data_IF_958517186444
#
_entry.id   IF_958517186444
#
_cell.length_a   1.000
_cell.length_b   1.000
_cell.length_c   1.000
_cell.angle_alpha   90.00
_cell.angle_beta   90.00
_cell.angle_gamma   90.00
#
_symmetry.space_group_name_H-M   'P 1'
#
loop_
_entity.id
_entity.type
_entity.pdbx_description
1 polymer ?
#
# COMPACT_ATOMS: atom_id res chain seq x y z
N UNK A 1 11.35 -10.32 -0.58
CA UNK A 1 12.19 -9.86 0.42
C UNK A 1 12.81 -10.96 0.65
N UNK A 2 14.13 -11.77 0.36
CA UNK A 2 14.68 -13.16 1.10
C UNK A 2 15.56 -13.14 2.25
N UNK A 3 15.09 -13.71 3.67
CA UNK A 3 15.31 -13.15 4.76
C UNK A 3 17.20 -13.74 4.42
N UNK A 4 17.83 -12.88 5.03
CA UNK A 4 19.27 -12.71 5.32
C UNK A 4 19.47 -14.14 5.83
N UNK A 5 18.98 -15.06 6.84
CA UNK A 5 19.60 -16.02 7.27
C UNK A 5 19.70 -17.32 5.86
N UNK A 6 19.54 -17.42 4.90
CA UNK A 6 19.20 -18.15 3.81
C UNK A 6 20.62 -17.93 3.29
N UNK A 7 21.56 -17.28 3.09
CA UNK A 7 22.71 -17.28 2.31
C UNK A 7 23.91 -17.80 3.17
N UNK A 8 24.60 -18.53 2.26
CA UNK A 8 25.28 -19.64 2.90
C UNK A 8 26.66 -18.62 2.87
N UNK A 9 27.16 -18.96 3.97
CA UNK A 9 28.75 -17.77 3.80
C UNK A 9 29.91 -18.43 3.79
N UNK A 10 30.13 -19.60 3.04
CA UNK A 10 30.78 -20.29 2.55
C UNK A 10 30.97 -20.45 1.27
N UNK A 11 31.87 -20.07 0.44
CA UNK A 11 32.59 -19.68 -0.54
C UNK A 11 31.42 -20.76 -2.06
N UNK A 12 32.05 -22.05 -1.88
CA UNK A 12 31.50 -22.78 -2.72
C UNK A 12 29.92 -22.98 -2.61
N UNK A 13 29.52 -23.09 -1.26
CA UNK A 13 28.22 -22.93 -1.38
C UNK A 13 27.20 -21.76 -1.51
N UNK A 14 28.07 -20.83 -1.54
CA UNK A 14 27.88 -19.27 -2.36
C UNK A 14 27.67 -19.50 -3.55
N UNK A 15 28.25 -19.76 -3.98
CA UNK A 15 28.54 -19.57 -5.40
C UNK A 15 27.62 -20.55 -6.35
N UNK A 16 27.14 -21.89 -6.03
CA UNK A 16 26.10 -22.85 -5.94
C UNK A 16 24.88 -22.07 -5.91
N UNK A 17 24.25 -21.54 -4.47
CA UNK A 17 23.42 -20.65 -4.49
C UNK A 17 22.96 -20.08 -5.01
N UNK A 18 24.20 -19.08 -5.73
CA UNK A 18 23.80 -17.88 -6.48
C UNK A 18 23.80 -18.30 -8.10
N UNK A 19 24.00 -19.47 -8.44
CA UNK A 19 23.43 -20.14 -9.78
C UNK A 19 22.30 -20.56 -9.47
N UNK A 20 21.95 -21.30 -8.87
CA UNK A 20 20.32 -21.84 -8.53
C UNK A 20 19.65 -20.69 -8.84
N UNK A 21 19.70 -19.49 -8.35
CA UNK A 21 18.85 -18.44 -7.90
C UNK A 21 19.40 -17.38 -9.56
N UNK A 22 20.57 -17.62 -10.44
CA UNK A 22 20.35 -16.95 -11.00
C UNK A 22 19.77 -17.75 -12.29
N UNK A 23 19.46 -18.75 -12.54
CA UNK A 23 18.36 -19.82 -13.26
C UNK A 23 17.41 -19.58 -12.88
N UNK A 24 17.10 -19.28 -11.61
CA UNK A 24 14.99 -19.48 -11.36
C UNK A 24 14.94 -18.34 -12.08
N UNK A 25 15.64 -16.92 -11.98
CA UNK A 25 15.60 -15.60 -12.66
C UNK A 25 15.44 -15.81 -14.01
N UNK A 26 16.21 -16.43 -14.81
CA UNK A 26 16.16 -16.38 -16.47
C UNK A 26 14.95 -17.17 -16.74
N UNK A 27 14.60 -17.96 -15.92
CA UNK A 27 13.34 -18.84 -16.45
C UNK A 27 12.08 -17.93 -16.15
N UNK A 28 12.19 -17.24 -14.95
CA UNK A 28 11.02 -16.25 -14.93
C UNK A 28 10.83 -15.42 -15.91
N UNK A 29 12.34 -14.63 -16.30
CA UNK A 29 12.09 -13.88 -17.45
C UNK A 29 11.77 -14.26 -18.50
N UNK A 30 11.69 -15.75 -19.36
CA UNK A 30 11.96 -16.21 -20.36
C UNK A 30 10.13 -16.47 -20.41
N UNK A 31 9.55 -17.02 -19.25
CA UNK A 31 8.18 -16.93 -19.04
C UNK A 31 7.77 -15.63 -19.45
N UNK A 32 8.21 -14.49 -19.05
CA UNK A 32 7.83 -12.99 -18.88
C UNK A 32 7.91 -13.16 -20.67
N UNK A 33 8.57 -13.38 -21.06
CA UNK A 33 9.06 -12.82 -22.79
C UNK A 33 8.09 -13.40 -23.51
N UNK A 34 7.64 -14.71 -23.09
CA UNK A 34 6.57 -15.66 -23.76
C UNK A 34 5.20 -15.06 -23.54
N UNK A 35 4.96 -14.86 -22.16
CA UNK A 35 3.62 -14.67 -21.58
C UNK A 35 2.97 -13.27 -21.26
N UNK A 36 3.79 -12.30 -21.18
CA UNK A 36 3.76 -10.73 -21.31
C UNK A 36 3.48 -10.53 -19.40
N UNK A 37 3.28 -11.60 -18.70
CA UNK A 37 3.09 -11.44 -17.19
C UNK A 37 4.41 -12.35 -16.25
N UNK A 38 4.82 -12.22 -14.92
CA UNK A 38 5.43 -12.98 -14.48
C UNK A 38 4.26 -13.88 -13.88
N UNK A 39 4.30 -15.15 -13.83
CA UNK A 39 3.62 -16.30 -13.39
C UNK A 39 3.57 -15.70 -11.31
N UNK A 40 2.10 -15.41 -10.88
CA UNK A 40 1.77 -15.16 -9.92
C UNK A 40 2.20 -16.37 -8.89
N UNK A 41 3.02 -16.02 -7.78
CA UNK A 41 3.13 -17.47 -6.85
C UNK A 41 2.25 -17.42 -5.99
N UNK A 42 1.62 -18.75 -5.97
CA UNK A 42 0.88 -19.85 -5.36
C UNK A 42 0.38 -19.56 -4.24
N UNK A 43 -0.37 -18.70 -3.71
CA UNK A 43 -0.39 -17.91 -2.27
C UNK A 43 0.01 -16.45 -2.15
N UNK A 44 0.13 -15.75 -2.98
CA UNK A 44 0.25 -13.82 -2.58
C UNK A 44 -1.18 -14.27 -3.51
N UNK A 45 -2.16 -13.59 -2.63
CA UNK A 45 -2.82 -12.97 -3.17
C UNK A 45 -2.84 -11.43 -3.40
N UNK A 46 -3.08 -11.33 -4.64
CA UNK A 46 -2.29 -9.75 -4.59
C UNK A 46 -2.95 -8.97 -3.42
N UNK A 47 -1.62 -8.23 -3.23
CA UNK A 47 -1.60 -7.25 -2.01
C UNK A 47 -2.49 -5.98 -3.26
N UNK A 48 -3.93 -6.33 -2.50
CA UNK A 48 -5.28 -5.80 -2.94
C UNK A 48 -4.51 -4.23 -3.11
N UNK A 49 -4.12 -3.85 -3.76
CA UNK A 49 -3.89 -2.48 -4.08
C UNK A 49 -5.67 -1.75 -3.88
N UNK A 50 -5.44 -1.81 -2.67
CA UNK A 50 -6.68 -0.92 -1.33
C UNK A 50 -7.28 -0.13 -2.36
N UNK A 51 -7.77 -0.12 -3.89
CA UNK A 51 -7.95 0.69 -4.28
C UNK A 51 -8.60 2.33 -3.55
N UNK A 52 -7.57 3.51 -3.29
CA UNK A 52 -8.73 3.70 -3.18
C UNK A 52 -9.42 4.78 -3.88
N UNK A 53 -10.55 4.46 -3.70
CA UNK A 53 -12.12 4.52 -4.15
C UNK A 53 -12.04 5.85 -3.60
N UNK A 54 -11.49 7.08 -3.50
CA UNK A 54 -11.52 8.31 -2.66
C UNK A 54 -13.18 8.77 -2.94
N UNK A 55 -14.22 8.64 -2.63
CA UNK A 55 -15.35 8.99 -2.86
C UNK A 55 -15.48 10.05 -2.65
N UNK A 56 -15.73 11.08 -4.32
CA UNK A 56 -16.08 12.59 -3.75
C UNK A 56 -16.74 12.43 -3.09
N UNK A 57 -18.17 11.91 -3.19
CA UNK A 57 -19.42 11.84 -2.30
C UNK A 57 -19.25 12.26 -1.19
N UNK A 58 -18.21 10.98 -0.53
CA UNK A 58 -18.23 10.63 1.19
C UNK A 58 -16.74 12.21 1.64
N UNK A 59 -16.10 12.33 0.87
CA UNK A 59 -15.27 13.55 0.94
C UNK A 59 -16.20 14.64 1.11
N UNK A 60 -17.14 14.78 0.30
CA UNK A 60 -17.95 16.10 0.41
C UNK A 60 -19.13 16.22 1.48
N UNK A 61 -19.42 14.77 1.97
CA UNK A 61 -20.38 14.48 3.06
C UNK A 61 -19.62 14.97 4.21
N UNK A 62 -18.49 14.73 4.34
CA UNK A 62 -17.89 14.83 5.86
C UNK A 62 -16.92 16.36 5.65
N UNK A 63 -16.85 17.15 4.86
CA UNK A 63 -16.30 17.86 4.71
C UNK A 63 -17.64 19.21 5.08
N UNK A 64 -18.97 18.86 4.78
CA UNK A 64 -20.09 19.73 4.86
C UNK A 64 -20.47 19.57 6.10
N UNK A 65 -20.40 18.07 6.95
CA UNK A 65 -20.33 18.31 8.23
C UNK A 65 -19.74 18.70 9.29
N UNK A 66 -17.67 19.21 8.79
CA UNK A 66 -16.81 19.73 9.65
C UNK A 66 -17.45 21.33 9.16
N UNK A 67 -17.86 21.94 8.44
CA UNK A 67 -18.80 23.07 8.13
C UNK A 67 -20.00 23.49 9.11
N UNK A 68 -20.62 22.62 9.36
CA UNK A 68 -22.20 22.80 9.69
C UNK A 68 -21.76 22.88 11.30
N UNK A 69 -20.68 21.86 11.58
CA UNK A 69 -20.05 21.77 13.21
C UNK A 69 -19.94 22.86 13.59
N UNK A 70 -18.97 23.56 12.55
CA UNK A 70 -17.84 24.72 13.03
C UNK A 70 -19.35 25.79 13.02
N UNK A 71 -19.76 26.07 11.82
CA UNK A 71 -21.21 27.20 12.22
C UNK A 71 -22.01 27.10 13.30
N UNK A 72 -21.91 26.21 14.33
CA UNK A 72 -23.04 25.82 15.50
C UNK A 72 -22.20 26.54 16.27
N UNK A 73 -20.91 25.95 16.53
CA UNK A 73 -20.27 26.30 17.77
C UNK A 73 -20.00 28.07 17.49
N UNK A 74 -19.99 28.84 16.05
CA UNK A 74 -19.26 30.45 15.99
C UNK A 74 -20.67 30.56 16.33
N UNK A 75 -22.08 30.33 16.27
CA UNK A 75 -23.30 30.59 16.41
C UNK A 75 -23.37 30.64 18.09
N UNK A 76 -22.95 29.34 18.76
CA UNK A 76 -22.88 29.49 20.09
C UNK A 76 -21.91 30.43 21.09
N UNK A 77 -21.01 30.62 20.30
CA UNK A 77 -19.89 31.20 20.93
C UNK A 77 -20.71 32.90 20.21
N UNK A 78 -20.84 33.49 19.69
CA UNK A 78 -21.62 34.78 19.41
C UNK A 78 -22.49 35.07 20.84
N UNK A 79 -23.70 33.75 20.75
CA UNK A 79 -24.63 34.33 21.89
C UNK A 79 -23.63 34.59 22.87
N UNK A 80 -22.80 33.57 23.49
CA UNK A 80 -22.30 33.49 24.53
C UNK A 80 -21.32 34.99 24.54
N UNK A 81 -21.08 35.55 23.68
CA UNK A 81 -19.88 36.96 23.48
C UNK A 81 -20.94 38.05 24.10
N UNK A 82 -22.52 37.69 23.33
CA UNK A 82 -23.77 38.76 23.21
C UNK A 82 -23.80 38.65 24.43
N UNK A 83 -24.06 37.72 24.89
CA UNK A 83 -24.49 37.95 27.00
C UNK A 83 -23.79 37.97 27.68
N UNK A 84 -22.39 37.97 27.75
CA UNK A 84 -21.28 38.61 28.29
C UNK A 84 -20.71 39.97 28.75
N UNK A 85 -21.04 40.62 27.64
CA UNK A 85 -20.49 42.19 26.97
C UNK A 85 -22.10 42.82 26.55
#
# INVERSE_FOLDING_TARGET
>A
MYPIKEVPVEAEALTDWLYQRFVEKEELLAHFYDTGSFPQPDGHKEAVSRQMTLDPVWLCAIQSFAFVSGYMWYSVLQYLYCCLF
#
